data_IF_415208169287
#
_entry.id   IF_415208169287
#
_cell.length_a   1.000
_cell.length_b   1.000
_cell.length_c   1.000
_cell.angle_alpha   90.00
_cell.angle_beta   90.00
_cell.angle_gamma   90.00
#
_symmetry.space_group_name_H-M   'P 1'
#
loop_
_entity.id
_entity.type
_entity.pdbx_description
1 polymer ?
#
# COMPACT_ATOMS: atom_id res chain seq x y z
N UNK A 1 -12.85 -41.05 34.44
CA UNK A 1 -12.84 -39.99 34.80
C UNK A 1 -13.54 -38.80 34.12
N UNK A 2 -14.34 -38.44 33.87
CA UNK A 2 -15.00 -37.62 33.08
C UNK A 2 -14.36 -36.17 33.51
N UNK A 3 -13.38 -35.70 32.04
CA UNK A 3 -12.63 -34.53 31.90
C UNK A 3 -14.17 -33.32 32.00
N UNK A 4 -14.12 -32.61 33.21
CA UNK A 4 -15.41 -31.19 33.33
C UNK A 4 -14.88 -30.60 31.93
N UNK A 5 -16.31 -29.89 31.45
CA UNK A 5 -16.65 -28.82 30.04
C UNK A 5 -15.78 -27.78 30.51
N UNK A 6 -14.67 -27.49 32.09
CA UNK A 6 -14.55 -26.57 32.49
C UNK A 6 -12.81 -26.53 31.82
N UNK A 7 -12.35 -27.94 31.92
CA UNK A 7 -10.77 -28.34 31.78
C UNK A 7 -10.72 -27.53 29.95
N UNK A 8 -11.42 -27.93 29.02
CA UNK A 8 -11.82 -27.06 27.72
C UNK A 8 -12.14 -26.03 27.84
N UNK A 9 -11.62 -24.59 28.31
CA UNK A 9 -11.97 -23.25 28.26
C UNK A 9 -10.94 -22.58 28.79
N UNK A 10 -9.91 -23.61 29.01
CA UNK A 10 -8.43 -22.98 29.44
C UNK A 10 -7.60 -23.43 28.65
N UNK A 11 -7.92 -23.61 27.08
CA UNK A 11 -6.28 -23.28 26.29
C UNK A 11 -7.05 -21.88 25.87
N UNK A 12 -6.37 -21.17 26.72
CA UNK A 12 -6.16 -19.20 26.56
C UNK A 12 -5.20 -19.77 25.61
N UNK A 13 -5.73 -19.13 24.39
CA UNK A 13 -4.71 -19.35 23.26
C UNK A 13 -3.36 -18.13 23.48
N UNK A 14 -2.63 -18.53 23.89
CA UNK A 14 -0.85 -17.72 24.47
C UNK A 14 -1.06 -16.73 23.72
N UNK A 15 -1.57 -15.50 23.47
CA UNK A 15 -0.81 -14.81 22.65
C UNK A 15 0.26 -14.70 22.03
N UNK A 16 0.24 -14.60 20.92
CA UNK A 16 1.73 -14.72 19.98
C UNK A 16 2.32 -13.46 19.92
N UNK A 17 3.72 -13.38 20.84
CA UNK A 17 4.30 -12.31 20.91
C UNK A 17 5.52 -11.79 19.74
N UNK A 18 5.49 -12.70 18.46
CA UNK A 18 6.23 -12.50 17.70
C UNK A 18 6.13 -13.63 16.70
N UNK A 19 7.04 -13.60 15.28
CA UNK A 19 7.00 -14.93 14.57
C UNK A 19 7.84 -15.70 15.26
N UNK A 20 7.31 -17.10 15.40
CA UNK A 20 8.11 -18.81 15.54
C UNK A 20 9.42 -18.24 14.74
N UNK A 21 10.21 -19.45 15.29
CA UNK A 21 11.49 -19.68 14.11
C UNK A 21 11.41 -19.81 12.91
N UNK A 22 10.11 -21.44 13.10
CA UNK A 22 10.01 -21.93 11.62
C UNK A 22 9.44 -20.76 10.28
N UNK A 23 8.37 -20.39 10.83
CA UNK A 23 7.83 -18.70 10.01
C UNK A 23 8.73 -17.77 10.07
N UNK A 24 9.55 -17.19 11.06
CA UNK A 24 10.74 -16.13 10.04
C UNK A 24 11.43 -17.02 9.03
N UNK A 25 11.86 -18.24 9.32
CA UNK A 25 12.81 -19.25 8.15
C UNK A 25 11.96 -19.13 7.26
N UNK A 26 10.61 -19.34 7.41
CA UNK A 26 9.75 -19.28 6.12
C UNK A 26 9.96 -18.13 5.18
N UNK A 27 9.82 -17.04 6.14
CA UNK A 27 9.48 -15.79 5.83
C UNK A 27 10.49 -15.13 4.74
N UNK A 28 11.47 -15.71 5.37
CA UNK A 28 12.95 -15.38 4.92
C UNK A 28 13.46 -16.41 3.61
N UNK A 29 12.77 -17.59 3.58
CA UNK A 29 12.74 -18.76 2.36
C UNK A 29 11.93 -17.62 1.04
N UNK A 30 10.75 -17.05 1.52
CA UNK A 30 10.35 -16.03 0.47
C UNK A 30 11.00 -14.81 -0.22
N UNK A 31 11.19 -14.40 0.94
CA UNK A 31 12.53 -12.92 0.52
C UNK A 31 13.49 -13.63 -0.43
N UNK A 32 14.30 -14.22 -0.49
CA UNK A 32 15.00 -14.89 -0.88
C UNK A 32 14.59 -15.42 -2.53
N UNK A 33 13.77 -16.32 -1.88
CA UNK A 33 13.28 -16.84 -3.60
C UNK A 33 12.74 -15.85 -4.63
N UNK A 34 11.96 -14.83 -3.85
CA UNK A 34 11.39 -13.51 -4.50
C UNK A 34 12.75 -12.70 -5.36
N UNK A 35 13.31 -12.51 -4.39
CA UNK A 35 14.80 -11.79 -4.93
C UNK A 35 15.81 -12.74 -5.68
N UNK A 36 15.94 -13.90 -5.55
CA UNK A 36 16.41 -14.47 -6.90
C UNK A 36 15.99 -14.88 -8.22
N UNK A 37 14.49 -15.34 -7.72
CA UNK A 37 14.11 -15.68 -9.05
C UNK A 37 13.20 -14.74 -9.72
N UNK A 38 12.54 -13.13 -8.71
CA UNK A 38 11.76 -12.43 -10.44
C UNK A 38 11.81 -11.90 -11.50
N UNK A 39 13.40 -12.25 -11.71
CA UNK A 39 13.25 -11.84 -13.52
C UNK A 39 13.11 -13.48 -14.20
N UNK A 40 13.07 -14.78 -13.57
CA UNK A 40 13.02 -15.69 -14.23
C UNK A 40 11.11 -15.91 -14.26
N UNK A 41 10.70 -15.48 -13.00
CA UNK A 41 9.23 -15.00 -13.16
C UNK A 41 8.57 -14.53 -13.84
N UNK A 42 9.21 -13.43 -13.62
CA UNK A 42 8.78 -11.88 -14.79
C UNK A 42 9.33 -11.72 -16.52
N UNK A 43 9.47 -13.50 -16.59
CA UNK A 43 10.46 -12.92 -18.20
C UNK A 43 9.42 -12.68 -19.28
N UNK A 44 8.30 -13.30 -18.86
CA UNK A 44 7.66 -13.06 -19.71
C UNK A 44 6.52 -11.71 -19.91
N UNK A 45 6.46 -10.89 -19.26
CA UNK A 45 6.47 -9.57 -19.17
C UNK A 45 7.52 -8.29 -19.78
N UNK A 46 6.54 -7.68 -20.91
CA UNK A 46 7.09 -6.48 -21.88
C UNK A 46 7.70 -5.24 -20.62
N UNK A 47 8.42 -4.53 -21.08
CA UNK A 47 9.21 -3.68 -20.24
C UNK A 47 9.41 -2.06 -21.32
N UNK A 48 8.76 -1.27 -21.33
CA UNK A 48 7.39 -1.08 -20.12
C UNK A 48 6.64 -1.79 -20.60
N UNK A 49 5.15 -2.12 -19.59
CA UNK A 49 4.22 -2.99 -19.82
C UNK A 49 3.30 -2.28 -20.66
N UNK A 50 2.59 -3.33 -22.36
CA UNK A 50 1.88 -2.11 -22.54
C UNK A 50 0.58 -1.89 -21.73
N UNK A 51 0.02 -0.84 -22.14
CA UNK A 51 -0.95 -0.50 -21.06
C UNK A 51 -2.09 -0.58 -22.51
N UNK A 52 -3.52 -0.22 -22.12
CA UNK A 52 -4.58 -0.46 -22.74
C UNK A 52 -4.91 1.58 -22.86
N UNK A 53 -5.49 1.74 -23.56
CA UNK A 53 -6.03 3.17 -23.58
C UNK A 53 -6.86 3.47 -22.34
N UNK A 54 -6.36 4.84 -21.34
CA UNK A 54 -6.56 4.94 -20.12
C UNK A 54 -7.60 6.53 -20.01
N UNK A 55 -7.81 6.77 -21.13
CA UNK A 55 -8.36 8.36 -21.18
C UNK A 55 -9.27 8.80 -20.07
N UNK A 56 -10.22 8.07 -19.81
CA UNK A 56 -10.78 8.07 -18.63
C UNK A 56 -11.07 8.11 -17.25
N UNK A 57 -9.69 7.85 -17.39
CA UNK A 57 -9.38 7.28 -15.98
C UNK A 57 -8.63 8.37 -15.32
N UNK A 58 -9.15 8.82 -14.04
CA UNK A 58 -8.50 9.44 -13.33
C UNK A 58 -7.49 9.17 -11.65
N UNK A 59 -6.37 8.94 -11.84
CA UNK A 59 -5.71 8.31 -10.97
C UNK A 59 -4.83 9.44 -9.75
N UNK A 60 -5.04 8.97 -8.89
CA UNK A 60 -3.89 9.52 -8.14
C UNK A 60 -2.83 8.52 -7.54
N UNK A 61 -1.38 9.11 -7.54
CA UNK A 61 -0.14 8.32 -7.08
C UNK A 61 0.40 9.14 -6.48
N UNK A 62 0.56 8.33 -4.94
CA UNK A 62 1.23 8.88 -3.79
C UNK A 62 2.65 8.70 -3.70
N UNK A 63 4.00 9.52 -3.41
CA UNK A 63 5.51 9.30 -3.94
C UNK A 63 5.80 9.64 -5.30
N UNK A 64 4.92 9.76 -6.35
CA UNK A 64 5.80 9.92 -7.55
C UNK A 64 6.74 10.66 -8.61
N UNK A 65 7.24 11.36 -7.63
CA UNK A 65 8.56 12.29 -7.65
C UNK A 65 9.69 11.12 -7.89
N UNK A 66 9.64 10.11 -7.85
CA UNK A 66 11.01 9.07 -7.91
C UNK A 66 10.43 7.70 -7.49
N UNK A 67 11.45 6.55 -8.15
CA UNK A 67 11.55 5.21 -8.04
C UNK A 67 10.21 5.27 -8.53
N UNK A 68 9.48 3.83 -8.48
CA UNK A 68 8.36 3.27 -8.66
C UNK A 68 7.22 4.03 -8.92
N UNK A 69 6.91 5.19 -8.18
CA UNK A 69 5.82 5.96 -8.28
C UNK A 69 5.93 6.74 -9.25
N UNK A 70 6.93 7.11 -9.52
CA UNK A 70 7.54 8.10 -10.56
C UNK A 70 7.28 7.50 -12.15
N UNK A 71 7.67 6.38 -11.92
CA UNK A 71 7.26 5.53 -13.67
C UNK A 71 5.55 5.17 -13.68
N UNK A 72 5.14 4.69 -12.74
CA UNK A 72 3.71 4.82 -12.34
C UNK A 72 3.12 5.76 -12.96
N UNK A 73 3.46 7.21 -12.33
CA UNK A 73 2.71 8.30 -13.30
C UNK A 73 2.77 8.68 -14.19
N UNK A 74 4.17 8.45 -14.95
CA UNK A 74 4.51 8.74 -15.87
C UNK A 74 3.45 7.62 -17.09
N UNK A 75 3.76 6.48 -16.94
CA UNK A 75 3.42 5.48 -18.06
C UNK A 75 1.60 5.77 -17.74
N UNK A 76 0.73 5.95 -17.24
CA UNK A 76 -0.61 6.06 -16.70
C UNK A 76 -1.05 7.72 -17.75
N UNK A 77 -0.05 8.77 -16.99
CA UNK A 77 -0.32 9.76 -18.37
C UNK A 77 -0.15 9.53 -19.83
N UNK A 78 0.88 8.90 -20.44
CA UNK A 78 1.48 8.36 -21.28
C UNK A 78 0.57 7.74 -22.36
N UNK A 79 -0.41 6.37 -21.33
CA UNK A 79 -1.46 5.99 -21.95
C UNK A 79 -2.98 6.85 -21.65
N UNK A 80 -2.90 8.45 -20.99
CA UNK A 80 -3.79 9.41 -21.11
C UNK A 80 -4.33 9.70 -20.04
N UNK A 81 -4.07 8.92 -19.39
CA UNK A 81 -4.92 9.12 -17.75
C UNK A 81 -4.68 10.61 -17.32
N UNK A 82 -5.50 11.11 -16.35
CA UNK A 82 -5.60 12.06 -15.55
C UNK A 82 -4.70 11.93 -14.81
N UNK A 83 -3.56 12.22 -14.39
CA UNK A 83 -2.85 11.60 -13.08
C UNK A 83 -2.43 13.18 -12.39
N UNK A 84 -3.10 12.63 -10.85
CA UNK A 84 -2.71 13.71 -9.92
C UNK A 84 -1.70 13.02 -8.93
N UNK A 85 -0.31 14.12 -9.07
CA UNK A 85 0.93 13.57 -8.35
C UNK A 85 0.91 14.09 -7.06
N UNK A 86 0.44 13.23 -6.25
CA UNK A 86 0.45 13.61 -4.51
C UNK A 86 1.71 13.21 -3.62
N UNK A 87 2.36 14.07 -3.60
CA UNK A 87 3.44 14.73 -3.15
C UNK A 87 4.05 15.32 -2.18
N UNK A 88 4.98 15.30 -0.77
CA UNK A 88 5.51 16.58 -0.63
C UNK A 88 6.16 17.39 -0.73
N UNK A 89 6.57 17.13 -1.97
CA UNK A 89 7.70 18.31 -2.74
C UNK A 89 6.90 18.73 -3.99
N UNK A 90 6.27 19.48 -4.10
CA UNK A 90 5.60 19.91 -5.04
C UNK A 90 6.32 20.44 -5.90
N UNK A 91 7.23 21.39 -6.09
CA UNK A 91 7.89 22.07 -7.47
C UNK A 91 8.71 20.85 -7.45
N UNK A 92 9.68 19.79 -6.93
CA UNK A 92 10.45 18.67 -7.70
C UNK A 92 9.70 18.17 -8.72
N UNK A 93 8.00 18.01 -8.50
CA UNK A 93 7.18 16.98 -9.27
C UNK A 93 6.84 18.46 -10.37
N UNK A 94 6.79 19.90 -10.53
CA UNK A 94 6.49 20.20 -11.18
C UNK A 94 7.59 20.29 -12.09
N UNK A 95 9.00 20.60 -12.26
CA UNK A 95 9.91 20.21 -12.95
C UNK A 95 10.30 18.92 -13.69
N UNK A 96 9.75 17.99 -12.81
CA UNK A 96 9.28 16.55 -13.59
C UNK A 96 8.76 16.47 -14.81
N UNK A 97 7.29 17.04 -14.26
CA UNK A 97 6.05 17.43 -15.50
C UNK A 97 6.60 18.36 -16.47
N UNK A 98 7.40 19.29 -16.56
CA UNK A 98 7.79 19.80 -17.35
C UNK A 98 8.54 19.29 -18.04
N UNK A 99 9.81 18.77 -17.69
CA UNK A 99 10.27 17.63 -18.41
C UNK A 99 9.93 16.25 -19.09
N UNK A 100 9.05 15.99 -18.54
CA UNK A 100 7.90 14.87 -19.42
C UNK A 100 7.12 15.27 -20.51
N UNK A 101 6.62 16.44 -20.38
CA UNK A 101 6.40 17.28 -21.39
C UNK A 101 6.75 18.00 -22.69
N UNK A 102 7.83 18.10 -22.54
CA UNK A 102 9.02 18.58 -23.75
C UNK A 102 9.09 17.19 -24.06
N UNK A 103 9.85 16.30 -23.40
CA UNK A 103 9.81 14.63 -23.60
C UNK A 103 8.71 13.79 -24.97
N UNK A 104 7.58 14.50 -24.61
CA UNK A 104 6.40 14.02 -25.35
C UNK A 104 6.01 15.13 -26.40
N UNK A 105 6.21 16.09 -26.30
CA UNK A 105 5.87 16.75 -27.66
C UNK A 105 6.16 16.38 -28.81
N UNK A 106 4.71 16.31 -29.95
CA UNK A 106 4.61 15.74 -30.97
C UNK A 106 4.43 14.82 -30.71
N UNK A 107 4.56 14.22 -29.48
CA UNK A 107 4.30 12.43 -29.59
C UNK A 107 2.40 11.94 -29.39
N UNK A 108 1.67 13.00 -29.13
CA UNK A 108 0.39 12.77 -28.99
C UNK A 108 -0.12 14.10 -28.23
N UNK A 109 -1.50 14.03 -27.51
CA UNK A 109 -2.14 14.85 -26.73
C UNK A 109 -1.01 15.58 -25.54
N UNK A 110 -1.26 16.54 -24.86
CA UNK A 110 -0.20 17.27 -24.08
C UNK A 110 -0.72 16.14 -22.72
N UNK A 111 0.32 15.60 -22.01
CA UNK A 111 -0.05 14.72 -20.39
C UNK A 111 -0.37 15.81 -19.39
N UNK A 112 -2.02 14.61 -19.21
CA UNK A 112 -3.32 15.38 -18.10
C UNK A 112 -2.55 15.24 -16.82
N UNK A 113 -1.62 16.15 -16.62
CA UNK A 113 -0.83 15.71 -15.06
C UNK A 113 -0.96 17.02 -13.96
N UNK A 114 -1.80 16.67 -13.46
CA UNK A 114 -1.76 17.98 -11.85
C UNK A 114 -0.88 17.49 -10.44
N UNK A 115 -0.24 18.46 -10.30
CA UNK A 115 -0.14 18.53 -8.31
C UNK A 115 -0.35 18.81 -7.13
N UNK A 116 -0.46 17.83 -6.51
CA UNK A 116 -1.25 18.40 -5.06
C UNK A 116 -0.36 18.07 -3.90
N UNK A 117 -0.26 18.63 -2.85
CA UNK A 117 0.60 18.81 -1.58
C UNK A 117 0.06 17.50 -0.78
N UNK A 118 0.72 16.70 -0.24
CA UNK A 118 0.57 15.24 0.49
C UNK A 118 1.95 14.79 1.07
N UNK A 119 1.94 14.77 2.56
CA UNK A 119 2.90 14.85 3.33
C UNK A 119 2.07 13.77 4.39
N UNK A 120 2.34 12.06 4.24
CA UNK A 120 1.85 11.47 4.64
C UNK A 120 2.50 11.15 6.40
N UNK A 121 3.75 12.07 6.20
CA UNK A 121 4.78 12.12 8.39
C UNK A 121 3.48 13.33 9.15
N UNK A 122 2.04 13.34 8.42
CA UNK A 122 1.41 14.38 9.05
C UNK A 122 -0.50 13.98 8.30
N UNK A 123 -0.65 13.42 9.48
CA UNK A 123 -1.94 12.86 9.39
C UNK A 123 -3.01 14.20 9.01
N UNK A 124 -3.03 15.32 9.37
CA UNK A 124 -3.63 16.89 8.91
C UNK A 124 -3.48 16.91 7.69
N UNK A 125 -1.90 16.61 7.18
CA UNK A 125 -1.86 17.24 5.34
C UNK A 125 -2.76 16.06 4.86
N UNK A 126 -3.14 14.95 4.91
CA UNK A 126 -3.68 13.71 4.81
C UNK A 126 -5.06 14.27 4.60
N UNK A 127 -5.51 14.38 5.71
CA UNK A 127 -7.24 15.21 5.54
C UNK A 127 -7.07 16.51 5.22
N UNK A 128 -5.95 17.25 4.54
CA UNK A 128 -6.38 18.60 4.12
C UNK A 128 -6.73 17.97 2.52
N UNK A 129 -5.67 17.34 2.47
CA UNK A 129 -5.47 16.54 0.47
C UNK A 129 -6.82 16.09 0.07
N UNK A 130 -7.51 15.10 1.34
CA UNK A 130 -8.97 14.69 1.01
C UNK A 130 -10.33 15.77 1.14
N UNK A 131 -10.36 16.34 1.67
CA UNK A 131 -10.37 17.86 1.74
C UNK A 131 -11.13 18.49 0.25
N UNK A 132 -9.78 19.09 0.00
CA UNK A 132 -8.83 19.74 -1.31
C UNK A 132 -10.02 18.92 -2.49
N UNK A 133 -9.90 17.16 -2.29
CA UNK A 133 -9.95 16.62 -3.88
C UNK A 133 -11.29 16.66 -3.53
N UNK A 134 -11.99 16.14 -2.24
CA UNK A 134 -13.48 15.87 -2.46
C UNK A 134 -14.10 17.13 -2.65
N UNK A 135 -14.11 18.24 -2.40
CA UNK A 135 -14.68 19.58 -2.56
C UNK A 135 -14.38 19.79 -3.99
N UNK A 136 -13.81 18.94 -5.18
CA UNK A 136 -13.72 18.98 -6.45
C UNK A 136 -15.52 18.45 -7.01
N UNK A 137 -15.89 17.30 -6.11
CA UNK A 137 -16.82 17.05 -6.92
C UNK A 137 -16.49 15.68 -7.76
N UNK A 138 -15.37 16.06 -7.89
CA UNK A 138 -14.79 14.85 -9.63
C UNK A 138 -15.10 13.66 -9.11
N UNK A 139 -14.76 12.38 -10.14
CA UNK A 139 -14.82 10.92 -9.82
C UNK A 139 -13.04 10.66 -9.79
N UNK A 140 -12.85 9.49 -8.71
CA UNK A 140 -11.66 9.60 -8.94
C UNK A 140 -11.48 7.55 -9.22
N UNK A 141 -11.13 7.09 -10.24
CA UNK A 141 -11.16 5.81 -10.41
C UNK A 141 -9.69 4.92 -10.29
N UNK A 142 -9.05 5.13 -9.91
CA UNK A 142 -7.46 4.68 -9.49
C UNK A 142 -7.17 5.46 -7.75
N UNK A 143 -7.22 4.96 -6.84
CA UNK A 143 -6.10 5.67 -5.81
C UNK A 143 -4.47 4.53 -5.31
N UNK A 144 -3.57 4.88 -6.11
CA UNK A 144 -1.99 4.19 -5.91
C UNK A 144 -1.99 4.88 -4.59
N UNK A 145 -1.64 4.07 -3.44
CA UNK A 145 -0.72 3.86 -2.53
C UNK A 145 0.72 3.53 -2.76
N UNK A 146 1.48 4.23 -3.23
CA UNK A 146 2.91 3.49 -3.74
C UNK A 146 3.64 4.53 -2.78
N UNK A 147 3.65 5.72 -2.14
CA UNK A 147 4.79 6.14 -1.10
C UNK A 147 4.79 5.30 0.05
N UNK A 148 5.97 5.16 0.20
CA UNK A 148 6.36 4.04 1.12
C UNK A 148 7.99 4.75 1.52
N UNK A 149 8.33 4.59 3.26
CA UNK A 149 9.73 4.35 3.72
C UNK A 149 10.30 3.23 4.26
N UNK A 150 11.33 2.85 4.13
CA UNK A 150 12.56 1.86 4.51
C UNK A 150 13.31 2.44 4.77
N UNK A 151 13.75 2.97 6.31
CA UNK A 151 15.01 3.20 7.12
C UNK A 151 15.94 2.78 7.41
N UNK A 152 16.15 1.61 6.71
CA UNK A 152 16.91 0.45 7.03
C UNK A 152 18.42 1.09 7.69
N UNK A 153 18.40 0.29 9.25
CA UNK A 153 19.73 0.34 10.21
C UNK A 153 19.28 1.86 10.77
N UNK A 154 18.23 2.58 10.69
CA UNK A 154 17.87 3.72 11.43
C UNK A 154 17.44 3.34 12.99
N UNK A 155 17.86 4.35 13.89
CA UNK A 155 16.88 4.29 15.37
C UNK A 155 15.40 4.15 15.06
N UNK A 156 14.71 4.08 15.31
CA UNK A 156 13.09 4.61 15.32
C UNK A 156 13.04 5.84 15.49
N UNK A 157 11.77 6.37 14.90
CA UNK A 157 11.78 7.61 14.71
C UNK A 157 10.09 7.88 14.90
N UNK A 158 9.83 8.86 15.45
CA UNK A 158 8.25 9.00 14.99
C UNK A 158 7.93 10.47 14.41
N UNK A 159 6.60 10.41 13.79
CA UNK A 159 6.34 11.47 13.19
C UNK A 159 5.81 12.44 14.54
N UNK A 160 5.52 13.77 13.90
CA UNK A 160 4.47 15.03 14.75
C UNK A 160 3.17 14.45 15.38
N UNK A 161 2.71 13.83 14.53
CA UNK A 161 1.22 12.88 15.39
C UNK A 161 1.77 11.63 16.16
N UNK A 162 2.68 11.25 16.52
CA UNK A 162 3.23 10.46 17.72
C UNK A 162 3.52 8.76 16.69
N UNK A 163 3.39 8.68 16.01
CA UNK A 163 3.40 7.44 14.99
C UNK A 163 4.85 6.88 14.71
N UNK A 164 5.38 5.77 15.07
CA UNK A 164 6.60 5.02 14.33
C UNK A 164 6.44 5.43 12.68
N UNK A 165 7.56 6.31 12.30
CA UNK A 165 7.62 6.76 11.00
C UNK A 165 6.92 5.25 10.14
N UNK A 166 7.65 4.64 9.46
CA UNK A 166 7.24 3.41 8.85
C UNK A 166 5.68 3.17 9.12
N UNK A 167 4.99 3.21 10.51
CA UNK A 167 3.68 2.59 10.61
C UNK A 167 2.66 3.85 10.04
N UNK A 168 3.09 4.77 10.39
CA UNK A 168 2.53 5.94 9.77
C UNK A 168 2.57 6.22 8.12
N UNK A 169 3.92 6.50 7.85
CA UNK A 169 3.80 6.57 6.32
C UNK A 169 3.10 5.51 5.25
N UNK A 170 3.64 3.95 6.02
CA UNK A 170 3.29 2.78 4.75
C UNK A 170 1.79 2.26 5.25
N UNK A 171 1.06 2.19 6.50
CA UNK A 171 -0.26 1.94 6.90
C UNK A 171 -1.12 3.18 7.01
N UNK A 172 -0.75 3.76 8.46
CA UNK A 172 -1.87 4.70 8.80
C UNK A 172 -2.26 6.06 7.72
N UNK A 173 -1.71 6.66 6.96
CA UNK A 173 -1.96 7.48 5.95
C UNK A 173 -2.32 6.72 4.73
N UNK A 174 -1.82 5.69 4.46
CA UNK A 174 -3.15 5.39 3.12
C UNK A 174 -3.77 4.86 3.76
N UNK A 175 -4.44 4.18 4.90
CA UNK A 175 -5.60 3.86 5.39
C UNK A 175 -6.71 4.95 5.29
N UNK A 176 -6.45 5.61 6.20
CA UNK A 176 -6.84 7.65 6.09
C UNK A 176 -7.36 7.86 4.92
N UNK A 177 -6.56 8.46 4.02
CA UNK A 177 -6.45 8.65 2.25
C UNK A 177 -7.56 7.62 1.63
N UNK A 178 -7.09 6.10 1.85
CA UNK A 178 -8.22 5.27 1.25
C UNK A 178 -9.89 5.47 1.40
N UNK A 179 -9.79 5.72 2.96
CA UNK A 179 -11.21 6.09 4.16
C UNK A 179 -12.13 7.22 3.57
N UNK A 180 -11.02 8.54 3.63
CA UNK A 180 -11.37 9.21 3.29
C UNK A 180 -12.20 10.19 1.73
N UNK A 181 -11.18 9.02 0.78
CA UNK A 181 -11.17 9.45 -0.83
C UNK A 181 -12.63 8.19 -1.26
N UNK A 182 -13.31 7.47 -0.34
CA UNK A 182 -14.55 6.58 -0.85
C UNK A 182 -15.49 6.97 -1.26
N UNK A 183 -16.17 8.49 -0.89
CA UNK A 183 -17.30 9.04 -1.62
C UNK A 183 -16.40 9.43 -3.39
N UNK A 184 -15.37 9.83 -3.58
CA UNK A 184 -14.79 9.95 -5.05
C UNK A 184 -14.47 8.68 -5.63
N UNK A 185 -13.90 7.64 -5.15
CA UNK A 185 -14.05 6.18 -5.53
C UNK A 185 -15.54 5.48 -6.25
N UNK A 186 -16.67 6.20 -5.34
CA UNK A 186 -18.00 5.66 -5.26
C UNK A 186 -18.49 6.27 -6.94
N UNK A 187 -18.15 7.88 -6.99
CA UNK A 187 -18.69 8.81 -8.10
C UNK A 187 -17.68 7.99 -9.26
N UNK A 188 -16.20 7.47 -9.20
CA UNK A 188 -15.41 7.02 -10.14
C UNK A 188 -15.89 5.44 -10.69
N UNK A 189 -16.97 5.10 -9.93
CA UNK A 189 -17.32 3.20 -10.32
C UNK A 189 -17.11 2.98 -11.48
N UNK A 190 -16.75 2.14 -12.16
CA UNK A 190 -15.90 1.47 -11.14
C UNK A 190 -14.34 1.48 -10.60
N UNK A 191 -13.82 1.68 -9.47
CA UNK A 191 -13.21 1.96 -9.28
C UNK A 191 -11.95 1.59 -8.57
N UNK A 192 -10.57 1.76 -8.26
CA UNK A 192 -9.36 0.36 -7.65
C UNK A 192 -8.96 1.59 -6.61
N UNK A 193 -8.71 0.27 -5.43
CA UNK A 193 -7.27 1.29 -4.33
C UNK A 193 -6.59 0.25 -4.30
N UNK A 194 -5.84 0.64 -4.78
CA UNK A 194 -3.47 0.33 -4.87
C UNK A 194 -2.75 0.15 -4.20
N UNK A 195 -2.41 -0.69 -3.11
CA UNK A 195 -1.83 -0.90 -2.21
C UNK A 195 -0.16 -1.20 -2.86
N UNK A 196 0.84 -0.55 -2.92
CA UNK A 196 1.78 -1.23 -3.36
C UNK A 196 2.72 -1.54 -1.78
N UNK A 197 2.85 -2.87 -1.75
CA UNK A 197 2.85 -3.29 -0.15
C UNK A 197 4.98 -3.80 -0.74
N UNK A 198 5.05 -4.77 -0.25
CA UNK A 198 6.84 -5.51 -0.49
C UNK A 198 6.61 -7.05 0.15
N UNK A 199 7.17 -8.09 -0.39
CA UNK A 199 7.77 -9.63 0.06
C UNK A 199 8.18 -9.11 1.56
N UNK A 200 8.70 -7.81 1.68
CA UNK A 200 8.79 -8.34 3.40
C UNK A 200 7.38 -8.36 4.33
N UNK A 201 6.66 -8.04 4.07
CA UNK A 201 5.27 -8.83 4.69
C UNK A 201 5.58 -10.08 5.34
N UNK A 202 6.12 -11.41 5.24
CA UNK A 202 6.31 -11.81 5.06
C UNK A 202 7.18 -12.35 6.37
N UNK A 203 8.04 -11.42 6.77
CA UNK A 203 8.62 -11.22 7.61
C UNK A 203 7.90 -10.28 9.12
N UNK A 204 7.32 -9.94 8.63
CA UNK A 204 6.39 -8.82 9.61
C UNK A 204 5.78 -9.54 10.95
N UNK A 205 5.29 -9.48 12.17
CA UNK A 205 4.50 -9.12 12.96
C UNK A 205 3.71 -8.34 13.14
N UNK A 206 2.54 -8.32 13.54
CA UNK A 206 1.42 -7.12 13.96
C UNK A 206 1.03 -7.38 15.68
N UNK A 207 1.79 -7.10 16.09
CA UNK A 207 1.34 -6.58 17.71
C UNK A 207 0.76 -5.39 18.02
N UNK A 208 -1.36 -6.00 18.27
CA UNK A 208 -2.38 -5.11 18.15
C UNK A 208 -2.08 -4.28 19.56
N UNK A 209 -1.51 -4.59 20.60
CA UNK A 209 -1.19 -4.13 21.53
C UNK A 209 -0.32 -2.85 21.42
N UNK A 210 0.37 -2.51 20.65
CA UNK A 210 2.02 -2.63 20.64
C UNK A 210 2.05 -1.96 18.91
N UNK A 211 1.20 -1.73 17.90
CA UNK A 211 1.53 -1.34 16.65
C UNK A 211 2.72 -0.38 16.73
N UNK A 212 2.93 0.45 17.70
CA UNK A 212 4.01 1.90 17.45
C UNK A 212 5.50 1.11 17.98
N UNK A 213 5.35 -0.21 19.12
CA UNK A 213 6.62 -0.68 19.00
C UNK A 213 7.01 0.05 20.44
N UNK A 214 6.32 0.90 21.08
CA UNK A 214 6.96 1.78 22.61
C UNK A 214 7.07 0.24 23.48
N UNK A 215 6.32 -0.38 23.85
CA UNK A 215 6.02 -1.03 25.11
C UNK A 215 7.48 -1.60 26.01
N UNK A 216 8.90 -1.76 24.61
CA UNK A 216 9.65 -2.49 25.49
C UNK A 216 9.60 -4.15 25.44
N UNK A 217 8.32 -4.42 24.90
CA UNK A 217 8.13 -6.35 24.97
C UNK A 217 9.17 -7.00 23.77
N UNK A 218 9.16 -5.77 22.75
CA UNK A 218 9.86 -6.29 21.45
C UNK A 218 11.08 -5.03 21.03
N UNK A 219 12.22 -5.46 21.20
CA UNK A 219 13.20 -4.46 21.10
C UNK A 219 12.91 -4.28 19.00
N UNK A 220 12.49 -2.79 19.40
CA UNK A 220 12.34 -2.20 17.88
C UNK A 220 13.76 -2.30 16.85
N UNK A 221 13.87 -2.99 15.49
CA UNK A 221 14.60 -2.21 14.25
C UNK A 221 13.80 -1.93 13.47
N UNK A 222 14.26 -1.24 12.31
CA UNK A 222 13.90 -0.61 10.98
C UNK A 222 13.26 -1.23 10.40
N UNK A 223 13.65 -3.03 10.33
CA UNK A 223 13.05 -4.12 10.11
C UNK A 223 11.91 -4.86 10.21
N UNK A 224 11.89 -4.53 11.51
CA UNK A 224 10.02 -4.74 11.99
C UNK A 224 9.39 -3.65 12.37
N UNK A 225 9.69 -2.57 12.40
CA UNK A 225 9.19 -1.44 11.53
C UNK A 225 8.22 -1.59 10.13
N UNK A 226 9.38 -1.16 9.07
CA UNK A 226 8.82 -1.53 7.89
C UNK A 226 7.83 -2.89 7.40
N UNK A 227 8.33 -4.12 7.68
CA UNK A 227 7.69 -5.56 8.00
C UNK A 227 6.62 -5.33 8.15
N UNK A 228 6.15 -4.71 9.63
CA UNK A 228 5.15 -4.78 10.06
C UNK A 228 4.18 -3.99 9.41
N UNK A 229 4.23 -3.14 9.27
CA UNK A 229 3.40 -1.68 8.25
C UNK A 229 3.07 -2.42 7.01
N UNK A 230 4.21 -3.36 6.89
CA UNK A 230 3.40 -3.82 5.44
C UNK A 230 2.97 -4.89 5.91
N UNK A 231 2.43 -5.67 6.43
CA UNK A 231 1.87 -6.68 7.05
C UNK A 231 0.40 -6.28 7.31
N UNK A 232 0.35 -4.69 8.56
CA UNK A 232 -1.03 -4.57 9.16
C UNK A 232 -1.51 -3.88 7.15
N UNK A 233 -0.88 -3.21 6.54
CA UNK A 233 -1.75 -2.69 5.27
C UNK A 233 -2.12 -3.57 4.76
N UNK A 234 -1.50 -4.69 4.38
CA UNK A 234 -2.61 -6.06 3.76
C UNK A 234 -3.60 -6.77 4.59
N UNK A 235 -3.64 -6.66 6.36
CA UNK A 235 -4.29 -6.74 6.70
C UNK A 235 -5.87 -6.24 7.14
N UNK A 236 -5.30 -4.76 7.15
CA UNK A 236 -6.58 -3.67 6.83
C UNK A 236 -7.01 -3.50 5.40
N UNK A 237 -6.37 -3.46 4.70
CA UNK A 237 -7.04 -3.88 3.29
C UNK A 237 -8.12 -4.73 3.06
N UNK A 238 -7.64 -6.17 3.55
CA UNK A 238 -8.57 -7.29 3.42
C UNK A 238 -10.12 -6.71 4.06
N UNK A 239 -10.04 -6.07 5.51
CA UNK A 239 -10.91 -6.22 5.89
C UNK A 239 -11.93 -4.89 5.67
N UNK A 240 -11.11 -3.80 4.63
CA UNK A 240 -11.72 -2.81 3.84
C UNK A 240 -12.57 -3.53 3.34
N UNK A 241 -11.50 -4.27 1.67
CA UNK A 241 -12.43 -4.96 1.00
C UNK A 241 -13.81 -5.81 1.02
N UNK A 242 -13.84 -6.54 2.14
CA UNK A 242 -15.08 -7.10 2.89
C UNK A 242 -15.97 -5.96 2.65
N UNK A 243 -16.07 -5.30 3.77
CA UNK A 243 -16.36 -3.88 4.20
C UNK A 243 -17.00 -3.65 3.23
N UNK A 244 -16.60 -3.19 2.16
CA UNK A 244 -17.38 -2.45 1.02
C UNK A 244 -17.93 -3.10 0.05
N UNK A 245 -18.96 -2.88 0.37
CA UNK A 245 -20.19 -3.58 -0.50
C UNK A 245 -20.58 -3.81 -1.93
N UNK A 246 -20.65 -5.07 -2.67
CA UNK A 246 -20.38 -5.20 -4.20
C UNK A 246 -21.07 -3.73 -5.09
N UNK A 247 -22.12 -2.92 -4.74
CA UNK A 247 -22.81 -2.04 -5.20
C UNK A 247 -21.99 -0.97 -5.29
N UNK A 248 -21.00 -0.54 -4.41
CA UNK A 248 -19.91 0.75 -4.12
C UNK A 248 -18.50 0.15 -5.63
N UNK A 249 -18.60 -0.89 -5.89
CA UNK A 249 -18.02 -0.80 -7.31
C UNK A 249 -16.33 -0.57 -6.98
N UNK A 250 -16.01 -0.95 -5.48
CA UNK A 250 -14.81 -0.13 -5.76
C UNK A 250 -13.62 -1.91 -5.29
N UNK A 251 -12.69 -1.85 -6.12
CA UNK A 251 -11.78 -3.02 -5.75
C UNK A 251 -10.62 -2.75 -4.88
N UNK A 252 -9.83 -3.38 -3.95
CA UNK A 252 -9.02 -3.09 -2.74
C UNK A 252 -7.81 -4.45 -3.15
N UNK A 253 -6.89 -4.38 -4.00
CA UNK A 253 -5.83 -4.93 -3.73
C UNK A 253 -4.46 -4.59 -3.48
N UNK A 254 -3.73 -5.08 -2.83
CA UNK A 254 -2.16 -5.33 -2.45
C UNK A 254 -1.59 -5.77 -3.45
N UNK A 255 -0.21 -4.98 -3.79
CA UNK A 255 0.64 -5.65 -5.06
C UNK A 255 2.29 -5.47 -4.27
N UNK A 256 3.17 -6.81 -5.00
CA UNK A 256 4.68 -6.44 -4.61
C UNK A 256 4.97 -5.81 -6.10
N UNK A 257 5.90 -5.08 -5.94
CA UNK A 257 6.96 -4.56 -7.16
C UNK A 257 7.35 -5.50 -7.51
N UNK A 258 8.43 -6.68 -6.32
CA UNK A 258 9.70 -7.26 -6.37
C UNK A 258 10.24 -5.90 -5.86
N UNK A 259 12.04 -6.44 -5.19
CA UNK A 259 12.83 -6.12 -5.33
C UNK A 259 13.47 -5.17 -6.21
N UNK A 260 13.02 -3.71 -5.82
CA UNK A 260 13.46 -2.53 -7.01
C UNK A 260 15.10 -1.94 -6.53
N UNK A 261 15.62 -1.41 -7.33
CA UNK A 261 16.50 -0.16 -7.16
C UNK A 261 15.69 0.59 -6.81
N UNK A 262 15.67 1.44 -5.52
CA UNK A 262 15.31 2.69 -5.43
C UNK A 262 15.88 3.35 -4.83
N UNK A 263 15.35 5.01 -4.58
CA UNK A 263 16.47 5.58 -3.36
C UNK A 263 16.25 4.99 -2.15
N UNK A 264 15.29 4.36 -1.69
CA UNK A 264 15.74 3.29 -0.74
C UNK A 264 16.64 2.33 -0.23
N UNK A 265 17.39 2.38 -1.07
CA UNK A 265 18.61 1.94 -1.06
C UNK A 265 19.88 2.84 -0.77
N UNK A 266 19.60 4.21 -0.99
CA UNK A 266 20.62 5.15 -0.75
C UNK A 266 21.13 5.56 0.60
N UNK A 267 20.28 4.46 1.78
CA UNK A 267 20.09 5.04 3.19
C UNK A 267 21.55 3.72 3.38
N UNK A 268 21.58 2.91 3.26
CA UNK A 268 21.95 1.09 3.29
C UNK A 268 23.31 1.83 3.73
N UNK A 269 24.13 0.82 4.64
CA UNK A 269 25.51 0.80 4.52
C UNK A 269 26.05 0.38 3.26
N UNK A 270 27.47 0.92 3.11
CA UNK A 270 28.22 0.59 1.86
C UNK A 270 28.17 -0.26 1.54
N UNK A 271 28.57 -1.43 2.21
CA UNK A 271 28.63 -2.72 2.37
C UNK A 271 27.28 -3.38 1.49
N UNK A 272 26.67 -2.73 2.06
CA UNK A 272 24.83 -3.51 1.41
C UNK A 272 25.01 -2.79 -0.36
N UNK A 273 25.31 -1.29 0.04
CA UNK A 273 25.00 -0.93 -1.46
C UNK A 273 26.28 -1.46 -2.56
N UNK A 274 27.55 -1.69 -2.06
CA UNK A 274 28.09 -2.65 -2.85
C UNK A 274 27.79 -3.94 -3.45
N UNK A 275 27.21 -4.68 -2.50
CA UNK A 275 26.16 -5.95 -2.61
C UNK A 275 25.02 -5.68 -3.27
N UNK A 276 24.43 -4.85 -3.27
CA UNK A 276 23.65 -4.02 -4.69
C UNK A 276 24.17 -3.87 -5.74
N UNK A 277 25.36 -3.09 -5.75
CA UNK A 277 25.67 -2.94 -7.19
C UNK A 277 26.65 -4.17 -7.90
N UNK A 278 26.66 -5.30 -6.86
CA UNK A 278 27.23 -7.07 -7.41
C UNK A 278 25.92 -7.31 -8.01
N UNK A 279 24.89 -7.37 -7.78
CA UNK A 279 24.01 -8.03 -8.37
C UNK A 279 22.84 -7.54 -8.80
N UNK A 280 23.09 -6.64 -10.16
CA UNK A 280 22.08 -5.69 -10.53
C UNK A 280 21.19 -6.83 -11.30
N UNK A 281 21.89 -7.92 -11.67
CA UNK A 281 21.04 -8.78 -12.80
C UNK A 281 19.63 -9.23 -11.88
N UNK A 282 19.61 -9.12 -10.32
CA UNK A 282 18.94 -9.54 -9.55
C UNK A 282 17.62 -8.62 -9.56
N UNK A 283 18.31 -7.73 -9.21
CA UNK A 283 17.25 -6.41 -8.84
C UNK A 283 16.49 -6.08 -10.12
N UNK A 284 14.50 -4.98 -9.90
CA UNK A 284 14.58 -4.70 -10.97
C UNK A 284 14.52 -3.16 -10.94
N UNK A 285 14.52 -2.73 -12.35
CA UNK A 285 14.55 -1.02 -12.72
C UNK A 285 13.37 -0.53 -11.64
N UNK A 286 13.12 0.37 -11.48
CA UNK A 286 11.52 1.42 -11.63
C UNK A 286 10.63 0.91 -12.31
N UNK A 287 10.87 0.89 -13.43
CA UNK A 287 10.04 0.40 -14.35
C UNK A 287 9.22 -0.67 -14.49
N UNK A 288 10.50 -1.72 -14.46
CA UNK A 288 10.34 -2.95 -13.92
C UNK A 288 8.90 -3.45 -12.70
N UNK A 289 9.39 -2.35 -11.41
CA UNK A 289 8.78 -2.28 -10.47
C UNK A 289 7.10 -1.71 -10.67
N UNK A 290 7.13 -1.15 -11.55
CA UNK A 290 5.98 -0.30 -11.82
C UNK A 290 4.92 -1.67 -12.12
N UNK A 291 5.26 -2.60 -13.17
CA UNK A 291 4.35 -3.30 -13.44
C UNK A 291 2.99 -4.01 -12.84
N UNK A 292 3.17 -4.33 -11.24
CA UNK A 292 2.58 -5.02 -10.83
C UNK A 292 1.14 -4.12 -10.51
N UNK A 293 1.86 -2.54 -10.10
CA UNK A 293 1.11 -1.83 -9.27
C UNK A 293 -0.09 -1.13 -11.00
N UNK A 294 0.54 -1.00 -12.11
CA UNK A 294 -0.06 -0.84 -13.47
C UNK A 294 -0.91 -1.70 -13.76
N UNK A 295 -0.70 -3.01 -13.36
CA UNK A 295 -1.25 -4.48 -13.89
C UNK A 295 -2.69 -4.22 -13.25
N UNK A 296 -2.27 -3.96 -11.36
CA UNK A 296 -3.77 -3.93 -10.92
C UNK A 296 -4.73 -2.77 -10.69
N UNK A 297 -3.97 -1.61 -11.21
CA UNK A 297 -4.44 -0.63 -12.23
C UNK A 297 -5.10 -0.07 -13.15
N UNK A 298 -5.18 -1.10 -14.13
CA UNK A 298 -5.28 -1.11 -15.30
C UNK A 298 -6.17 -2.11 -15.95
N UNK A 299 -5.76 -3.28 -15.69
CA UNK A 299 -6.21 -4.81 -16.25
C UNK A 299 -7.93 -5.00 -15.90
N UNK A 300 -8.69 -5.61 -16.61
CA UNK A 300 -9.51 -5.58 -16.53
C UNK A 300 -10.49 -6.57 -15.82
N UNK A 301 -9.71 -7.76 -15.55
CA UNK A 301 -9.78 -8.58 -14.69
C UNK A 301 -9.88 -9.10 -13.26
N UNK A 302 -9.03 -7.83 -13.09
CA UNK A 302 -8.71 -7.24 -11.56
C UNK A 302 -10.03 -7.29 -10.46
N UNK A 303 -10.66 -6.17 -11.16
CA UNK A 303 -12.09 -6.62 -10.46
C UNK A 303 -13.04 -7.68 -10.09
N UNK A 304 -12.83 -7.98 -11.35
CA UNK A 304 -13.56 -9.91 -11.22
C UNK A 304 -12.72 -10.57 -10.03
N UNK A 305 -11.59 -10.70 -10.67
CA UNK A 305 -10.75 -11.73 -9.43
C UNK A 305 -11.32 -11.09 -7.98
N UNK A 306 -11.34 -9.50 -7.72
CA UNK A 306 -11.35 -9.28 -6.09
C UNK A 306 -12.65 -9.37 -6.35
N UNK A 307 -13.75 -9.68 -6.67
CA UNK A 307 -14.93 -9.87 -6.31
C UNK A 307 -15.26 -11.41 -6.29
N UNK A 308 -14.24 -12.50 -6.58
CA UNK A 308 -14.50 -13.88 -6.37
C UNK A 308 -13.88 -13.70 -5.10
N UNK A 309 -12.92 -13.35 -4.37
CA UNK A 309 -12.44 -13.14 -2.94
C UNK A 309 -13.45 -13.01 -1.95
N UNK A 310 -14.51 -12.02 -2.55
CA UNK A 310 -15.40 -11.68 -1.34
C UNK A 310 -16.58 -12.55 -0.73
N UNK A 311 -16.17 -13.91 -1.68
CA UNK A 311 -17.34 -15.06 -1.58
C UNK A 311 -16.56 -15.75 -0.21
N UNK A 312 -15.14 -15.63 -0.52
CA UNK A 312 -14.34 -16.65 0.69
C UNK A 312 -14.83 -16.21 1.71
N UNK A 313 -14.92 -17.65 3.16
CA UNK A 313 -15.08 -17.71 4.19
C UNK A 313 -14.08 -16.79 5.16
N UNK A 314 -12.68 -16.59 4.95
CA UNK A 314 -11.46 -16.02 4.52
C UNK A 314 -10.97 -14.81 4.03
N UNK A 315 -11.93 -13.92 3.31
CA UNK A 315 -11.43 -13.19 2.39
C UNK A 315 -10.11 -12.17 2.98
N UNK A 316 -8.54 -12.44 2.24
CA UNK A 316 -7.93 -11.64 2.28
C UNK A 316 -8.16 -10.97 0.99
N UNK A 317 -7.65 -9.72 1.01
CA UNK A 317 -7.79 -8.49 -0.52
C UNK A 317 -6.61 -8.94 -1.30
N UNK A 318 -7.41 -9.16 -2.49
CA UNK A 318 -6.40 -9.51 -4.05
C UNK A 318 -4.89 -9.21 -3.73
N UNK A 319 -3.94 -10.06 -3.59
CA UNK A 319 -2.25 -9.57 -3.65
C UNK A 319 -2.11 -10.57 -4.78
N UNK A 320 -1.01 -9.20 -5.59
CA UNK A 320 -0.32 -9.15 -7.03
C UNK A 320 0.92 -9.78 -6.95
N UNK A 321 1.86 -10.47 -7.24
CA UNK A 321 3.10 -10.53 -7.42
C UNK A 321 3.98 -9.79 -8.99
N UNK A 322 5.01 -9.40 -8.50
CA UNK A 322 6.21 -8.75 -9.44
C UNK A 322 5.91 -9.61 -10.71
N UNK A 323 5.52 -10.20 -11.03
CA UNK A 323 5.10 -11.43 -12.34
C UNK A 323 3.48 -10.84 -12.55
N UNK A 324 2.62 -10.38 -11.85
CA UNK A 324 1.65 -9.77 -12.27
C UNK A 324 0.42 -10.74 -12.21
N UNK A 325 0.86 -11.86 -11.57
CA UNK A 325 -0.38 -13.32 -10.97
C UNK A 325 -0.40 -12.99 -9.79
N UNK A 326 -1.81 -12.91 -9.56
CA UNK A 326 -2.60 -13.81 -7.97
C UNK A 326 -1.58 -14.26 -7.24
N UNK A 327 -1.31 -13.93 -5.91
CA UNK A 327 -0.76 -15.09 -5.22
C UNK A 327 -1.22 -14.81 -3.81
N UNK A 328 -0.92 -15.57 -2.84
CA UNK A 328 -1.20 -15.50 -1.44
C UNK A 328 -0.06 -14.98 -0.47
N UNK A 329 -0.93 -13.66 0.14
CA UNK A 329 0.50 -13.00 1.58
C UNK A 329 0.38 -14.05 2.11
N UNK A 330 1.07 -13.67 3.46
CA UNK A 330 1.69 -14.60 4.51
C UNK A 330 0.51 -14.82 5.07
N UNK A 331 0.63 -16.38 5.88
CA UNK A 331 0.10 -16.72 6.59
C UNK A 331 -0.88 -16.14 7.72
N UNK A 332 -0.09 -15.24 8.36
CA UNK A 332 -0.28 -14.18 9.17
C UNK A 332 -1.01 -13.19 8.75
N UNK A 333 -1.08 -12.44 7.61
CA UNK A 333 -2.91 -11.66 7.06
C UNK A 333 -3.83 -12.74 6.88
N UNK A 334 -4.00 -14.07 6.67
CA UNK A 334 -4.76 -14.25 6.99
C UNK A 334 -5.57 -14.54 8.43
N UNK A 335 -5.16 -14.62 9.60
CA UNK A 335 -5.72 -14.33 10.90
C UNK A 335 -6.47 -12.82 11.05
N UNK A 336 -7.73 -13.77 10.58
CA UNK A 336 -8.73 -12.64 10.88
C UNK A 336 -9.62 -12.15 12.28
N UNK A 337 -8.95 -12.92 13.51
CA UNK A 337 -8.92 -12.24 14.40
C UNK A 337 -7.85 -10.95 14.66
N UNK A 338 -6.35 -10.55 14.10
CA UNK A 338 -5.53 -9.95 14.73
C UNK A 338 -5.99 -8.88 13.17
N UNK A 339 -6.64 -9.15 12.20
CA UNK A 339 -6.78 -8.22 10.99
C UNK A 339 -8.12 -7.01 11.39
N UNK A 340 -9.02 -7.97 12.20
CA UNK A 340 -10.26 -7.36 13.04
C UNK A 340 -9.17 -6.08 14.10
N UNK A 341 -8.35 -6.85 14.35
CA UNK A 341 -7.85 -5.66 15.75
C UNK A 341 -7.10 -4.33 14.96
N UNK A 342 -6.46 -5.16 14.17
CA UNK A 342 -5.38 -4.01 13.14
C UNK A 342 -6.20 -3.04 12.43
N UNK A 343 -7.58 -3.26 12.03
CA UNK A 343 -8.38 -2.25 11.67
C UNK A 343 -8.99 -1.26 12.88
N UNK A 344 -9.31 -2.01 13.77
CA UNK A 344 -10.12 -0.88 14.64
C UNK A 344 -9.05 -0.19 15.44
N UNK A 345 -7.23 -0.75 15.55
CA UNK A 345 -6.74 0.09 15.95
C UNK A 345 -6.23 1.09 15.02
N UNK A 346 -6.25 1.04 13.83
CA UNK A 346 -5.79 1.99 12.84
C UNK A 346 -7.16 2.64 12.65
N UNK A 347 -8.09 2.40 13.34
CA UNK A 347 -9.55 3.90 13.01
C UNK A 347 -9.09 4.47 14.47
N UNK A 348 -8.37 3.73 15.48
CA UNK A 348 -8.26 4.77 17.30
C UNK A 348 -7.16 5.80 16.42
N UNK A 349 -6.27 5.03 15.73
CA UNK A 349 -4.96 6.15 15.41
C UNK A 349 -4.86 7.17 14.34
N UNK A 350 -5.95 6.75 13.60
CA UNK A 350 -6.14 7.58 12.02
C UNK A 350 -7.33 8.84 12.52
N UNK A 351 -7.79 8.34 13.99
CA UNK A 351 -8.77 9.86 14.58
C UNK A 351 -10.22 9.43 13.92
N UNK A 352 -11.05 9.02 12.84
CA UNK A 352 -11.69 8.55 12.61
C UNK A 352 -13.12 7.00 13.44
N UNK A 353 -13.98 7.32 13.57
CA UNK A 353 -15.26 6.55 13.84
C UNK A 353 -15.36 4.92 13.22
N UNK A 354 -15.52 3.86 14.55
CA UNK A 354 -15.39 3.00 13.76
C UNK A 354 -16.02 2.39 12.41
N UNK A 355 -17.48 3.30 12.47
CA UNK A 355 -18.19 3.16 11.10
C UNK A 355 -18.45 3.91 10.25
N UNK A 356 -16.88 4.75 9.91
CA UNK A 356 -17.04 5.66 9.13
C UNK A 356 -17.00 5.19 7.20
N UNK A 357 -16.46 4.30 7.16
CA UNK A 357 -16.58 3.30 5.93
C UNK A 357 -18.41 3.55 5.60
N UNK A 358 -19.10 3.10 6.46
CA UNK A 358 -20.44 2.68 6.53
C UNK A 358 -21.07 4.14 6.08
N UNK A 359 -20.88 5.09 6.73
CA UNK A 359 -21.27 6.12 6.99
C UNK A 359 -20.95 6.97 5.68
N UNK A 360 -19.68 7.00 5.00
CA UNK A 360 -19.07 7.58 3.92
C UNK A 360 -20.05 6.78 2.52
N UNK A 361 -20.18 5.93 2.46
CA UNK A 361 -20.96 5.06 1.60
C UNK A 361 -22.22 5.48 1.49
N UNK A 362 -23.27 5.96 2.86
CA UNK A 362 -24.31 6.07 2.72
C UNK A 362 -24.35 7.92 2.55
N UNK A 363 -23.34 8.14 2.45
CA UNK A 363 -22.90 9.54 1.85
C UNK A 363 -23.55 10.90 3.19
N UNK A 364 -22.94 9.72 3.91
CA UNK A 364 -22.85 11.24 5.53
C UNK A 364 -21.51 11.15 5.37
N UNK A 365 -21.04 12.57 6.25
CA UNK A 365 -20.04 13.54 6.80
C UNK A 365 -19.42 12.48 7.64
N UNK A 366 -17.85 12.44 7.83
CA UNK A 366 -17.39 12.10 8.63
C UNK A 366 -16.53 12.92 8.89
N UNK A 367 -16.45 13.14 11.10
CA UNK A 367 -15.57 13.88 11.76
C UNK A 367 -13.93 13.20 11.76
N UNK A 368 -12.93 13.83 11.43
CA UNK A 368 -11.56 13.66 11.70
C UNK A 368 -10.89 14.01 12.79
N UNK A 369 -10.65 13.31 13.63
CA UNK A 369 -9.70 13.94 14.54
C UNK A 369 -8.48 15.05 14.26
N UNK A 370 -8.00 14.55 12.68
CA UNK A 370 -7.19 15.74 12.33
C UNK A 370 -7.39 16.68 11.29
N UNK A 371 -7.23 17.50 10.86
CA UNK A 371 -7.23 18.77 10.00
C UNK A 371 -8.44 19.60 10.28
N UNK A 372 -8.72 19.86 11.74
CA UNK A 372 -9.25 20.84 12.32
C UNK A 372 -8.37 21.98 13.34
N UNK A 373 -7.21 22.59 12.35
CA UNK A 373 -7.18 24.05 12.52
C UNK A 373 -7.36 25.14 11.57
#
# INVERSE_FOLDING_TARGET
MATTLSDLKEEVKKKKEGLGWIEWLRGWFYVVYEMLFQRITASHLQNPMPLPPVNDLTCIVTGSTSGIGREIARQLAEAGAHVVMAVRNTKAAEELIQKWQNEWSGMGLPLNIEVMELDLLSLDSVVRFCEAWNARLGSLHVLINNAGIFSIGEPQKFSKDGYEEHLQVNHLAPALLSVLLLPSLIRGSPSRIVNVNSVMHYVGFVDTDDMNVVSGKRKYTSLVGYSSSKLAQIMFSSVLHKRLPAEAGISVACVSPGVVQTNVARDLPSIVQAGYRLIPYFIFSPQEGSRSALFAATDPQVPEYCQLLKSDDFPVCAFISQDCNPTNPSEEAHDVETSHKVWEKTFEMIGLPSDAVERLIEGEEVACRYGGS
#
